data_IF_385610400594
#
_entry.id   IF_385610400594
#
_cell.length_a   1.000
_cell.length_b   1.000
_cell.length_c   1.000
_cell.angle_alpha   90.00
_cell.angle_beta   90.00
_cell.angle_gamma   90.00
#
_symmetry.space_group_name_H-M   'P 1'
#
loop_
_entity.id
_entity.type
_entity.pdbx_description
1 polymer ?
#
# COMPACT_ATOMS: atom_id res chain seq x y z
N UNK A 1 -7.09 -46.05 37.08
CA UNK A 1 -6.92 -44.81 36.32
C UNK A 1 -8.22 -44.34 35.62
N UNK A 2 -9.23 -44.06 36.49
CA UNK A 2 -10.50 -43.37 35.09
C UNK A 2 -10.45 -42.68 33.91
N UNK A 3 -10.02 -43.53 32.89
CA UNK A 3 -10.02 -43.16 31.53
C UNK A 3 -11.01 -42.23 30.99
N UNK A 4 -12.06 -42.28 32.24
CA UNK A 4 -13.32 -41.50 31.86
C UNK A 4 -13.25 -40.15 32.16
N UNK A 5 -12.40 -39.92 33.24
CA UNK A 5 -11.96 -38.47 34.33
C UNK A 5 -10.94 -37.91 33.65
N UNK A 6 -10.04 -38.16 32.96
CA UNK A 6 -8.63 -37.88 32.05
C UNK A 6 -9.70 -37.24 30.96
N UNK A 7 -10.29 -38.42 30.47
CA UNK A 7 -11.17 -37.58 28.79
C UNK A 7 -11.68 -36.20 29.21
N UNK A 8 -12.77 -36.71 30.04
CA UNK A 8 -13.80 -35.32 30.65
C UNK A 8 -12.45 -33.69 31.02
N UNK A 9 -11.58 -34.27 31.80
CA UNK A 9 -10.19 -33.24 32.19
C UNK A 9 -9.70 -32.34 30.74
N UNK A 10 -9.19 -33.21 30.03
CA UNK A 10 -8.92 -32.87 28.70
C UNK A 10 -9.70 -31.96 28.19
N UNK A 11 -11.20 -32.50 27.74
CA UNK A 11 -11.87 -32.05 27.25
C UNK A 11 -12.51 -30.75 27.86
N UNK A 12 -12.64 -30.51 29.37
CA UNK A 12 -13.04 -29.30 29.49
C UNK A 12 -12.09 -28.11 29.59
N UNK A 13 -11.04 -28.44 29.59
CA UNK A 13 -9.89 -27.49 29.85
C UNK A 13 -9.81 -27.12 27.78
N UNK A 14 -9.82 -28.16 27.12
CA UNK A 14 -9.21 -27.77 25.41
C UNK A 14 -11.10 -27.23 25.22
N UNK A 15 -11.88 -26.90 25.91
CA UNK A 15 -13.20 -26.29 25.73
C UNK A 15 -12.98 -24.60 26.23
N UNK A 16 -12.39 -24.64 27.52
CA UNK A 16 -11.81 -23.17 27.80
C UNK A 16 -10.87 -22.56 26.78
N UNK A 17 -10.04 -23.18 26.64
CA UNK A 17 -9.15 -22.21 25.51
C UNK A 17 -9.73 -22.18 24.20
N UNK A 18 -10.39 -23.21 23.20
CA UNK A 18 -11.27 -22.83 22.57
C UNK A 18 -12.21 -21.58 22.51
N UNK A 19 -13.13 -21.54 23.73
CA UNK A 19 -13.68 -20.26 23.85
C UNK A 19 -13.02 -19.03 24.23
N UNK A 20 -12.28 -19.08 24.86
CA UNK A 20 -10.85 -17.85 25.14
C UNK A 20 -10.68 -16.87 23.69
N UNK A 21 -10.16 -18.53 22.91
CA UNK A 21 -9.70 -18.17 21.43
C UNK A 21 -10.90 -17.81 20.39
N UNK A 22 -11.95 -17.66 20.78
CA UNK A 22 -13.15 -17.44 19.73
C UNK A 22 -13.32 -15.60 20.42
N UNK A 23 -13.08 -15.39 21.69
CA UNK A 23 -13.33 -14.41 22.62
C UNK A 23 -12.31 -13.29 21.89
N UNK A 24 -11.35 -13.93 21.40
CA UNK A 24 -10.07 -13.08 21.47
C UNK A 24 -9.95 -12.70 19.79
N UNK A 25 -10.66 -13.47 19.11
CA UNK A 25 -10.76 -13.52 17.39
C UNK A 25 -12.12 -12.52 17.44
N UNK A 26 -13.04 -12.69 17.61
CA UNK A 26 -14.22 -11.59 17.55
C UNK A 26 -13.91 -10.41 18.25
N UNK A 27 -13.32 -10.17 19.39
CA UNK A 27 -12.63 -9.19 19.51
C UNK A 27 -11.76 -8.35 19.02
N UNK A 28 -10.83 -8.94 18.20
CA UNK A 28 -9.64 -8.43 16.73
C UNK A 28 -10.65 -8.24 15.89
N UNK A 29 -11.72 -8.96 15.65
CA UNK A 29 -12.21 -8.55 13.95
C UNK A 29 -13.48 -7.04 14.85
N UNK A 30 -13.55 -7.11 15.48
CA UNK A 30 -14.26 -5.57 16.18
C UNK A 30 -13.21 -4.83 16.15
N UNK A 31 -12.13 -5.14 16.57
CA UNK A 31 -11.36 -3.95 16.97
C UNK A 31 -10.40 -3.11 16.07
N UNK A 32 -9.85 -4.08 15.02
CA UNK A 32 -9.50 -4.01 13.69
C UNK A 32 -10.24 -3.74 12.88
N UNK A 33 -10.47 -2.65 12.38
CA UNK A 33 -11.38 -2.17 11.14
C UNK A 33 -10.12 -2.96 9.72
N UNK A 34 -10.98 -4.05 9.55
CA UNK A 34 -11.11 -5.05 8.34
C UNK A 34 -12.02 -4.69 7.74
N UNK A 35 -12.23 -3.72 6.16
CA UNK A 35 -12.57 -3.22 5.76
C UNK A 35 -12.22 -2.57 4.34
N UNK A 36 -12.86 -2.32 3.58
CA UNK A 36 -12.65 -1.55 2.19
C UNK A 36 -12.90 0.20 2.39
N UNK A 37 -11.56 0.85 2.44
CA UNK A 37 -12.12 2.12 2.35
C UNK A 37 -12.12 3.10 1.03
N UNK A 38 -12.18 3.95 0.96
CA UNK A 38 -12.48 4.83 -0.26
C UNK A 38 -11.12 5.94 -0.52
N UNK A 39 -10.68 5.81 -1.21
CA UNK A 39 -9.72 6.98 -1.66
C UNK A 39 -9.88 7.91 -2.62
N UNK A 40 -10.75 8.86 -2.50
CA UNK A 40 -10.86 10.38 -3.37
C UNK A 40 -9.59 10.76 -4.11
N UNK A 41 -9.27 10.71 -5.08
CA UNK A 41 -8.28 10.87 -5.91
C UNK A 41 -8.41 12.60 -7.26
N UNK A 42 -7.99 13.52 -7.02
CA UNK A 42 -8.15 14.90 -7.13
C UNK A 42 -9.60 15.38 -7.30
N UNK A 43 -10.13 15.06 -6.16
CA UNK A 43 -11.70 14.91 -6.18
C UNK A 43 -12.80 14.82 -7.17
N UNK A 44 -12.04 13.88 -7.85
CA UNK A 44 -13.37 13.26 -8.75
C UNK A 44 -13.32 11.53 -8.88
N UNK A 45 -12.55 11.15 -8.78
CA UNK A 45 -12.48 9.56 -8.61
C UNK A 45 -12.22 9.47 -7.45
N UNK A 46 -13.13 7.97 -7.44
CA UNK A 46 -13.71 7.21 -5.64
C UNK A 46 -13.20 6.17 -5.72
N UNK A 47 -12.29 5.31 -5.54
CA UNK A 47 -11.72 4.02 -5.49
C UNK A 47 -11.88 3.50 -4.46
N UNK A 48 -12.24 2.17 -4.11
CA UNK A 48 -12.70 0.96 -2.87
C UNK A 48 -11.15 0.42 -2.86
N UNK A 49 -10.95 0.26 -1.85
CA UNK A 49 -9.04 -0.31 -1.64
C UNK A 49 -9.14 -1.40 -0.23
N UNK A 50 -8.64 -2.05 -0.48
CA UNK A 50 -7.79 -2.49 1.10
C UNK A 50 -7.35 -1.78 1.95
N UNK A 51 -7.75 -1.94 3.27
CA UNK A 51 -6.59 -1.57 3.68
C UNK A 51 -5.19 -2.24 4.33
N UNK A 52 -3.75 -1.85 4.60
CA UNK A 52 -2.90 -2.02 4.78
C UNK A 52 -1.91 -2.11 3.97
N UNK A 53 -1.99 -1.82 2.45
CA UNK A 53 -1.29 -1.55 1.65
C UNK A 53 -0.84 -0.22 1.49
N UNK A 54 0.42 0.09 0.38
CA UNK A 54 0.90 1.46 0.26
C UNK A 54 0.44 2.24 -0.49
N UNK A 55 -0.10 2.87 -0.42
CA UNK A 55 -0.66 3.65 -1.69
C UNK A 55 0.34 3.63 -3.10
N UNK A 56 1.02 3.65 -2.90
CA UNK A 56 1.44 3.22 -4.25
C UNK A 56 1.20 1.49 -5.01
N UNK A 57 0.88 0.58 -4.33
CA UNK A 57 0.60 -0.45 -4.71
C UNK A 57 -0.98 -0.71 -4.74
N UNK A 58 -1.52 0.38 -3.91
CA UNK A 58 -2.69 0.34 -4.12
C UNK A 58 -3.24 1.06 -5.73
N UNK A 59 -2.90 2.15 -5.80
CA UNK A 59 -2.93 2.78 -7.25
C UNK A 59 -2.56 2.20 -8.61
N UNK A 60 -1.59 1.41 -8.14
CA UNK A 60 -1.08 0.28 -9.02
C UNK A 60 -2.23 -0.69 -9.98
N UNK A 61 -2.67 -1.03 -8.79
CA UNK A 61 -4.29 -1.98 -8.69
C UNK A 61 -5.20 -1.54 -9.06
N UNK A 62 -5.42 -0.22 -9.43
CA UNK A 62 -6.14 0.29 -9.58
C UNK A 62 -6.08 1.23 -11.22
N UNK A 63 -5.05 1.22 -11.46
CA UNK A 63 -4.27 1.47 -13.08
C UNK A 63 -4.07 3.01 -13.05
N UNK A 64 -3.47 3.16 -11.81
CA UNK A 64 -2.96 4.53 -11.62
C UNK A 64 -1.20 4.37 -11.04
N UNK A 65 -0.59 4.65 -12.06
CA UNK A 65 1.09 4.18 -12.01
C UNK A 65 1.98 5.70 -11.39
N UNK A 66 2.07 5.78 -10.36
CA UNK A 66 3.09 6.42 -10.08
C UNK A 66 4.42 6.29 -10.41
N UNK A 67 5.40 6.96 -10.72
CA UNK A 67 6.48 6.84 -10.83
C UNK A 67 7.48 6.73 -9.77
N UNK A 68 7.99 5.70 -10.05
CA UNK A 68 8.81 5.01 -8.84
C UNK A 68 10.10 3.70 -9.28
N UNK A 69 11.52 4.25 -9.33
CA UNK A 69 12.31 3.39 -9.80
C UNK A 69 12.79 2.63 -8.46
N UNK A 70 12.72 3.01 -7.49
CA UNK A 70 12.68 2.26 -6.32
C UNK A 70 12.09 1.22 -5.75
N UNK A 71 11.22 0.54 -6.66
CA UNK A 71 10.49 0.14 -5.98
C UNK A 71 9.39 -0.46 -4.43
N UNK A 72 9.47 1.10 -4.41
CA UNK A 72 8.76 1.08 -2.93
C UNK A 72 9.63 1.54 -2.01
N UNK A 73 10.66 0.81 -2.08
CA UNK A 73 12.07 1.54 -0.67
C UNK A 73 12.23 3.25 -0.31
N UNK A 74 11.47 3.66 -0.80
CA UNK A 74 11.33 5.22 0.01
C UNK A 74 12.71 6.23 -0.62
N UNK A 75 13.14 5.09 -1.27
CA UNK A 75 15.15 5.98 -1.36
C UNK A 75 14.96 6.52 -3.00
N UNK A 76 14.35 6.36 -3.98
CA UNK A 76 14.13 7.45 -5.08
C UNK A 76 13.70 8.94 -5.34
N UNK A 77 12.74 8.79 -4.21
CA UNK A 77 11.81 10.03 -3.76
C UNK A 77 10.71 10.45 -5.46
N UNK A 78 10.84 9.62 -6.13
CA UNK A 78 9.82 9.75 -7.13
C UNK A 78 8.02 9.66 -6.83
N UNK A 79 7.61 8.98 -5.99
CA UNK A 79 6.42 8.32 -5.59
C UNK A 79 5.73 9.38 -4.88
N UNK A 80 5.83 10.59 -5.61
CA UNK A 80 5.43 12.24 -4.48
C UNK A 80 3.82 12.12 -4.81
N UNK A 81 3.29 12.76 -4.31
CA UNK A 81 1.88 12.76 -4.04
C UNK A 81 1.41 13.94 -2.99
N UNK A 82 -0.07 14.59 -3.23
CA UNK A 82 -0.16 15.52 -1.92
C UNK A 82 -1.32 14.61 -1.22
N UNK A 83 -1.60 14.56 0.08
CA UNK A 83 -2.61 14.21 0.94
C UNK A 83 -3.46 15.03 1.29
N UNK A 84 -4.78 15.20 0.60
CA UNK A 84 -5.69 16.35 1.71
C UNK A 84 -5.91 16.25 2.64
N UNK A 85 -6.37 14.74 2.74
CA UNK A 85 -7.15 14.76 4.09
C UNK A 85 -6.46 13.19 4.15
N UNK A 86 -6.47 12.74 5.45
CA UNK A 86 -6.55 11.43 5.68
C UNK A 86 -4.58 11.26 5.82
N UNK A 87 -4.50 9.68 5.75
CA UNK A 87 -3.33 9.36 5.32
C UNK A 87 -2.03 9.36 6.67
N UNK A 88 -1.92 10.09 7.56
CA UNK A 88 -1.45 10.79 8.71
C UNK A 88 -0.14 11.80 8.36
N UNK A 89 0.56 11.30 9.89
CA UNK A 89 1.87 12.25 9.27
C UNK A 89 2.81 11.57 8.56
N UNK A 90 3.60 12.50 8.20
CA UNK A 90 4.99 12.42 7.79
C UNK A 90 6.05 11.55 8.28
N UNK A 91 6.59 10.41 7.42
CA UNK A 91 7.24 9.57 8.45
C UNK A 91 8.65 10.02 8.20
N UNK A 92 9.82 10.04 9.35
CA UNK A 92 11.14 10.34 9.09
C UNK A 92 11.62 10.12 7.86
N UNK A 93 11.31 9.01 7.42
CA UNK A 93 12.51 7.96 6.04
C UNK A 93 12.11 8.89 5.10
N UNK A 94 11.00 9.66 5.02
CA UNK A 94 10.09 10.34 3.41
C UNK A 94 10.70 12.06 3.93
N UNK A 95 10.67 12.34 5.04
CA UNK A 95 10.87 13.75 5.48
C UNK A 95 12.22 14.54 4.84
N UNK A 96 12.98 13.79 4.26
CA UNK A 96 14.46 14.20 3.54
C UNK A 96 14.30 14.42 2.30
N UNK A 97 13.41 14.04 1.68
CA UNK A 97 13.02 13.97 0.06
C UNK A 97 11.76 15.22 -0.12
N UNK A 98 11.50 16.36 1.02
CA UNK A 98 10.58 17.11 1.15
C UNK A 98 10.96 18.35 1.57
N UNK A 99 10.91 19.62 1.33
CA UNK A 99 11.32 20.95 1.75
C UNK A 99 10.24 20.76 2.68
N UNK A 100 10.39 21.80 3.77
CA UNK A 100 9.45 22.36 4.55
C UNK A 100 8.55 22.79 4.32
N UNK A 101 7.98 23.67 3.08
CA UNK A 101 6.78 24.17 1.95
C UNK A 101 5.92 22.82 1.83
N UNK A 102 6.75 21.72 1.27
CA UNK A 102 5.99 20.65 0.72
C UNK A 102 5.58 19.88 2.15
N UNK A 103 6.25 19.89 3.19
CA UNK A 103 5.35 18.85 4.32
C UNK A 103 4.60 19.58 4.83
N UNK A 104 4.09 21.36 4.47
CA UNK A 104 3.38 21.98 5.29
C UNK A 104 2.07 21.91 4.22
N UNK A 105 2.53 21.73 2.75
CA UNK A 105 1.50 21.69 1.96
C UNK A 105 1.11 19.82 2.05
N UNK A 106 1.56 19.13 2.90
CA UNK A 106 1.31 17.46 3.09
C UNK A 106 1.72 16.49 2.02
N UNK A 107 2.61 17.17 1.00
CA UNK A 107 3.54 16.13 0.36
C UNK A 107 4.39 14.90 0.94
N UNK A 108 3.60 14.02 0.40
CA UNK A 108 4.36 12.33 0.35
C UNK A 108 4.84 11.43 -0.44
N UNK A 109 5.09 10.65 -0.01
CA UNK A 109 6.21 9.33 -0.77
C UNK A 109 4.72 8.35 -0.38
N UNK A 110 4.00 7.88 -2.05
CA UNK A 110 3.16 7.24 -1.78
C UNK A 110 2.90 5.79 -1.41
N UNK A 111 4.66 5.16 -1.68
CA UNK A 111 5.17 4.25 -1.16
C UNK A 111 5.70 3.78 0.25
N UNK A 112 5.22 4.89 0.85
CA UNK A 112 5.43 5.19 2.00
C UNK A 112 4.38 5.22 3.58
N UNK A 113 3.30 5.71 2.43
CA UNK A 113 2.10 6.23 3.27
C UNK A 113 1.09 5.18 2.84
N UNK A 114 0.60 4.16 4.24
CA UNK A 114 -0.20 3.49 4.64
C UNK A 114 -1.55 3.56 3.98
N UNK A 115 -2.25 2.69 3.37
CA UNK A 115 -4.03 3.42 3.71
C UNK A 115 -4.61 2.37 4.81
N UNK A 116 -5.06 3.08 5.79
CA UNK A 116 -5.72 2.87 7.05
C UNK A 116 -6.57 3.54 7.20
N UNK A 117 -7.89 3.97 6.67
CA UNK A 117 -8.62 4.35 6.37
C UNK A 117 -9.11 5.58 5.37
N UNK A 118 -10.07 6.12 5.17
CA UNK A 118 -10.81 6.92 3.86
C UNK A 118 -9.83 8.41 4.12
N UNK A 119 -9.08 8.48 2.99
CA UNK A 119 -8.10 9.89 3.05
C UNK A 119 -8.40 10.24 1.24
N UNK A 120 -7.99 11.75 1.01
CA UNK A 120 -7.58 12.11 -0.11
C UNK A 120 -6.86 12.67 -0.30
N UNK A 121 -6.38 12.29 -1.61
CA UNK A 121 -5.71 12.48 -2.64
C UNK A 121 -5.05 13.05 -3.91
N UNK A 122 -3.75 13.93 -4.17
CA UNK A 122 -3.93 14.63 -5.36
C UNK A 122 -2.65 14.20 -5.81
N UNK A 123 -2.77 14.20 -7.13
CA UNK A 123 -1.47 13.21 -8.24
C UNK A 123 -1.89 13.88 -9.57
N UNK A 124 -0.31 14.04 -9.66
CA UNK A 124 -0.68 14.80 -11.26
C UNK A 124 -1.38 13.90 -12.32
N UNK A 125 -1.87 14.89 -13.13
CA UNK A 125 -2.97 14.19 -14.57
C UNK A 125 -1.34 13.35 -15.35
N UNK A 126 -0.35 13.37 -15.53
CA UNK A 126 0.58 12.80 -16.58
C UNK A 126 0.55 11.48 -15.88
N UNK A 127 0.29 11.20 -14.97
CA UNK A 127 -0.21 9.69 -14.23
C UNK A 127 -0.87 8.99 -14.84
N UNK A 128 -2.09 9.81 -15.02
CA UNK A 128 -3.87 9.03 -15.34
C UNK A 128 -3.47 8.50 -16.63
N UNK A 129 -3.89 7.31 -16.85
CA UNK A 129 -4.18 6.69 -18.27
C UNK A 129 -2.55 6.26 -18.72
N UNK A 130 -1.37 6.13 -17.74
CA UNK A 130 -0.82 5.44 -18.30
C UNK A 130 -1.19 3.72 -18.53
N UNK A 131 -0.58 3.63 -19.65
CA UNK A 131 -0.97 1.94 -20.08
C UNK A 131 0.83 1.10 -20.41
N UNK A 132 0.57 -0.16 -19.95
CA UNK A 132 1.82 -0.84 -20.40
C UNK A 132 1.66 -1.40 -22.03
N UNK A 133 2.54 -1.53 -22.88
CA UNK A 133 2.78 -1.55 -24.04
C UNK A 133 3.85 -3.25 -23.85
N UNK A 134 3.41 -4.15 -24.59
CA UNK A 134 3.91 -4.89 -25.36
C UNK A 134 4.52 -4.85 -26.50
N UNK A 135 5.98 -4.85 -26.50
CA UNK A 135 6.71 -4.08 -27.55
C UNK A 135 7.55 -5.33 -28.10
N UNK A 136 7.64 -5.50 -29.54
CA UNK A 136 8.82 -6.54 -29.62
C UNK A 136 9.74 -5.82 -30.52
N UNK A 137 11.05 -6.80 -30.01
CA UNK A 137 12.86 -5.74 -30.43
C UNK A 137 12.56 -6.19 -31.98
N UNK A 138 13.19 -4.70 -32.52
CA UNK A 138 13.40 -5.03 -34.02
C UNK A 138 14.51 -4.41 -34.01
N UNK A 139 15.42 -4.26 -33.26
CA UNK A 139 16.78 -4.14 -33.61
C UNK A 139 17.64 -3.81 -32.17
N UNK A 140 18.82 -4.22 -31.69
CA UNK A 140 19.61 -4.19 -30.47
C UNK A 140 20.97 -4.02 -31.17
N UNK A 141 21.55 -2.36 -31.49
CA UNK A 141 23.15 -2.65 -32.46
C UNK A 141 23.64 -1.61 -30.96
N UNK A 142 25.09 -2.29 -30.97
CA UNK A 142 26.32 -1.51 -30.83
C UNK A 142 26.40 -0.01 -31.17
N UNK A 143 26.17 1.32 -30.40
CA UNK A 143 26.82 2.56 -31.01
C UNK A 143 27.83 2.96 -31.02
N UNK A 144 28.36 2.88 -29.32
CA UNK A 144 29.56 2.63 -28.86
C UNK A 144 30.03 1.05 -27.55
N UNK A 145 31.53 1.26 -27.49
CA UNK A 145 31.94 -0.10 -26.85
C UNK A 145 30.44 -0.31 -25.61
N UNK A 146 30.11 0.74 -24.82
CA UNK A 146 29.21 0.62 -23.85
C UNK A 146 27.87 0.91 -24.04
N UNK A 147 27.26 1.82 -25.05
CA UNK A 147 26.01 2.08 -25.55
C UNK A 147 25.12 1.44 -26.86
N UNK A 148 24.26 0.73 -26.44
CA UNK A 148 23.10 0.31 -27.59
C UNK A 148 22.17 1.26 -27.65
N UNK A 149 21.72 1.07 -28.85
CA UNK A 149 20.17 1.19 -29.79
C UNK A 149 19.47 0.04 -29.54
N UNK A 150 18.70 0.36 -28.40
CA UNK A 150 17.10 -0.74 -28.52
C UNK A 150 16.20 0.08 -29.42
N UNK A 151 15.47 -0.42 -30.41
CA UNK A 151 14.57 -0.59 -31.05
C UNK A 151 13.66 -1.53 -30.81
N UNK A 152 12.18 -0.73 -30.83
CA UNK A 152 11.17 -1.32 -29.48
C UNK A 152 9.81 -1.37 -30.31
#
# INVERSE_FOLDING_TARGET
>A
MDMNLILASIGVFLAIILVLVIILLVAKNYLSPSGNVKITINGKDTVSVGQGDSLLSTLAQKGIYLPSACGGKGSCGQCKLQVTDGGGEILDSEKGHFTRKQIKDHWRLGCQCKVRGDMSIKVPDSVMGVKEWECTVIGNRNVATFIKEFKV
#
